data_IF_877427126160
#
_entry.id   IF_877427126160
#
_cell.length_a   1.000
_cell.length_b   1.000
_cell.length_c   1.000
_cell.angle_alpha   90.00
_cell.angle_beta   90.00
_cell.angle_gamma   90.00
#
_symmetry.space_group_name_H-M   'P 1'
#
loop_
_entity.id
_entity.type
_entity.pdbx_description
1 polymer ?
#
# COMPACT_ATOMS: atom_id res chain seq x y z
N UNK A 1 -36.26 -15.57 31.22
CA UNK A 1 -35.95 -14.56 31.35
C UNK A 1 -34.26 -13.95 31.14
N UNK A 2 -34.01 -13.65 29.99
CA UNK A 2 -32.12 -13.42 29.77
C UNK A 2 -32.10 -11.77 29.96
N UNK A 3 -31.55 -11.53 31.53
CA UNK A 3 -31.40 -10.15 32.27
C UNK A 3 -30.27 -9.95 30.73
N UNK A 4 -30.93 -8.32 30.77
CA UNK A 4 -29.84 -7.65 29.63
C UNK A 4 -28.26 -7.11 30.83
N UNK A 5 -27.68 -7.60 30.38
CA UNK A 5 -26.03 -7.52 30.98
C UNK A 5 -26.22 -5.75 31.26
N UNK A 6 -25.73 -5.25 32.54
CA UNK A 6 -25.62 -4.35 33.23
C UNK A 6 -24.46 -3.25 32.57
N UNK A 7 -24.68 -2.83 31.47
CA UNK A 7 -23.50 -2.59 30.32
C UNK A 7 -22.22 -2.70 31.01
N UNK A 8 -21.43 -3.89 30.21
CA UNK A 8 -19.72 -3.60 30.37
C UNK A 8 -19.05 -2.37 30.03
N UNK A 9 -18.65 -2.18 31.58
CA UNK A 9 -17.91 -0.70 31.58
C UNK A 9 -17.05 -0.38 30.51
N UNK A 10 -16.85 0.02 29.59
CA UNK A 10 -16.12 0.03 27.94
C UNK A 10 -14.93 0.56 28.54
N UNK A 11 -14.77 1.14 29.63
CA UNK A 11 -13.45 2.17 29.63
C UNK A 11 -12.83 1.76 30.71
N UNK A 12 -12.76 0.20 31.16
CA UNK A 12 -12.12 -0.79 31.64
C UNK A 12 -11.63 -2.52 30.67
N UNK A 13 -12.86 -1.93 29.48
CA UNK A 13 -12.10 -3.35 28.73
C UNK A 13 -10.84 -2.87 28.00
N UNK A 14 -10.37 -4.08 27.55
CA UNK A 14 -9.20 -4.21 27.35
C UNK A 14 -9.93 -4.61 25.64
N UNK A 15 -8.70 -5.11 24.66
CA UNK A 15 -8.54 -5.17 23.41
C UNK A 15 -9.31 -6.72 23.24
N UNK A 16 -8.45 -7.61 24.30
CA UNK A 16 -8.99 -9.06 24.31
C UNK A 16 -10.41 -9.16 24.77
N UNK A 17 -11.08 -8.58 25.10
CA UNK A 17 -12.14 -8.29 25.65
C UNK A 17 -13.78 -7.91 24.39
N UNK A 18 -13.15 -7.58 23.49
CA UNK A 18 -13.93 -7.04 22.04
C UNK A 18 -13.88 -8.37 21.32
N UNK A 19 -13.00 -8.71 21.58
CA UNK A 19 -12.51 -10.31 20.50
C UNK A 19 -11.97 -11.11 20.42
N UNK A 20 -12.19 -12.65 21.29
CA UNK A 20 -11.87 -13.73 22.29
C UNK A 20 -10.74 -13.93 21.11
N UNK A 21 -10.67 -14.25 19.48
CA UNK A 21 -10.24 -14.27 18.57
C UNK A 21 -9.10 -13.77 17.99
N UNK A 22 -8.84 -12.21 18.66
CA UNK A 22 -8.30 -11.32 18.17
C UNK A 22 -6.57 -11.45 19.02
N UNK A 23 -5.40 -11.76 17.58
CA UNK A 23 -4.31 -11.47 18.56
C UNK A 23 -3.69 -11.29 19.37
N UNK A 24 -2.79 -11.31 20.40
CA UNK A 24 -2.89 -10.61 21.68
C UNK A 24 -1.68 -10.37 21.51
N UNK A 25 -0.73 -10.66 20.90
CA UNK A 25 0.48 -10.02 20.12
C UNK A 25 0.39 -8.67 19.13
N UNK A 26 0.55 -7.42 19.79
CA UNK A 26 0.64 -6.14 18.85
C UNK A 26 1.79 -6.54 18.06
N UNK A 27 1.59 -5.67 16.87
CA UNK A 27 2.46 -5.86 15.58
C UNK A 27 3.74 -5.07 16.44
N UNK A 28 4.62 -5.76 16.24
CA UNK A 28 5.96 -5.50 16.49
C UNK A 28 6.52 -4.18 16.10
N UNK A 29 7.46 -3.63 16.75
CA UNK A 29 7.69 -2.09 15.95
C UNK A 29 8.29 -2.50 14.77
N UNK A 30 8.59 -3.43 14.08
CA UNK A 30 9.06 -4.14 12.81
C UNK A 30 8.03 -4.35 11.84
N UNK A 31 7.42 -4.98 12.42
CA UNK A 31 5.77 -5.07 11.63
C UNK A 31 5.25 -3.93 11.15
N UNK A 32 5.29 -2.46 12.33
CA UNK A 32 4.68 -1.29 12.34
C UNK A 32 5.77 -0.51 11.02
N UNK A 33 6.96 -1.10 10.69
CA UNK A 33 8.05 -0.64 10.06
C UNK A 33 7.72 -1.03 8.36
N UNK A 34 6.98 -2.76 8.24
CA UNK A 34 6.88 -3.09 7.06
C UNK A 34 5.25 -2.92 6.77
N UNK A 35 4.34 -1.61 7.40
CA UNK A 35 3.27 -0.77 6.79
C UNK A 35 3.69 -0.07 6.01
N UNK A 36 2.77 -0.86 4.88
CA UNK A 36 3.77 -0.60 3.86
C UNK A 36 2.70 1.33 3.34
N UNK A 37 3.02 2.05 3.40
CA UNK A 37 1.92 3.07 3.41
C UNK A 37 1.33 3.83 2.31
N UNK A 38 -0.09 3.92 3.03
CA UNK A 38 -1.42 3.95 2.14
C UNK A 38 -1.31 5.04 1.63
N UNK A 39 -1.38 4.37 -0.07
CA UNK A 39 -1.57 5.97 -1.20
C UNK A 39 -3.08 6.99 -0.77
N UNK A 40 -2.47 8.12 -0.99
CA UNK A 40 -3.67 8.95 -0.65
C UNK A 40 -4.15 9.55 -2.29
N UNK A 41 -5.00 8.37 -2.77
CA UNK A 41 -5.63 8.40 -4.35
C UNK A 41 -7.05 9.06 -4.03
N UNK A 42 -7.46 9.78 -4.58
CA UNK A 42 -8.86 10.71 -4.74
C UNK A 42 -9.56 9.09 -5.32
N UNK A 43 -11.17 9.28 -4.29
CA UNK A 43 -11.97 8.55 -4.95
C UNK A 43 -12.75 8.69 -6.50
N UNK A 44 -13.81 7.94 -6.78
CA UNK A 44 -13.90 8.11 -8.14
C UNK A 44 -15.03 9.16 -8.33
N UNK A 45 -14.90 9.96 -7.41
CA UNK A 45 -15.69 10.93 -7.37
C UNK A 45 -14.76 12.67 -7.47
N UNK A 46 -13.57 12.32 -7.57
CA UNK A 46 -12.42 13.32 -7.39
C UNK A 46 -12.54 13.88 -5.98
N UNK A 47 -12.79 13.04 -4.81
CA UNK A 47 -12.83 13.65 -3.87
C UNK A 47 -11.31 13.44 -2.93
N UNK A 48 -10.67 14.45 -2.81
CA UNK A 48 -9.15 14.16 -2.35
C UNK A 48 -9.77 13.68 -1.20
N UNK A 49 -8.39 12.90 -1.15
CA UNK A 49 -8.22 11.61 0.21
C UNK A 49 -7.56 12.67 1.34
N UNK A 50 -7.76 12.83 2.81
CA UNK A 50 -7.67 13.04 3.43
C UNK A 50 -6.64 12.44 4.49
N UNK A 51 -6.09 11.72 4.52
CA UNK A 51 -5.34 10.72 4.75
C UNK A 51 -4.52 9.40 3.71
N UNK A 52 -3.12 9.42 4.38
CA UNK A 52 -2.13 8.73 3.47
C UNK A 52 -0.78 9.58 3.35
N UNK A 53 -0.38 9.12 2.24
CA UNK A 53 1.18 9.19 1.85
C UNK A 53 0.59 10.11 0.25
N UNK A 54 1.05 11.41 -0.15
CA UNK A 54 0.85 11.38 -1.53
C UNK A 54 1.70 10.76 -2.73
N UNK A 55 0.75 9.85 -3.99
CA UNK A 55 1.47 9.17 -4.49
C UNK A 55 2.35 9.97 -5.24
N UNK A 56 3.61 9.29 -5.69
CA UNK A 56 5.10 9.80 -6.39
C UNK A 56 4.67 10.09 -7.74
N UNK A 57 5.28 10.93 -7.96
CA UNK A 57 5.31 11.76 -9.46
C UNK A 57 5.83 9.91 -10.36
N UNK A 58 5.10 9.84 -11.92
CA UNK A 58 5.98 8.80 -12.10
C UNK A 58 7.02 9.16 -12.86
N UNK A 59 8.11 8.52 -12.64
CA UNK A 59 9.67 8.83 -12.98
C UNK A 59 9.82 9.01 -14.21
N UNK A 60 10.28 9.91 -14.84
CA UNK A 60 11.12 10.34 -16.29
C UNK A 60 11.25 8.80 -16.99
N UNK A 61 10.58 8.19 -18.36
CA UNK A 61 11.05 7.10 -18.89
C UNK A 61 12.29 7.27 -19.82
N UNK A 62 13.51 6.91 -19.84
CA UNK A 62 14.73 6.93 -20.89
C UNK A 62 13.75 6.62 -22.05
N UNK A 63 13.61 7.63 -22.84
CA UNK A 63 13.58 7.06 -25.15
C UNK A 63 14.48 6.38 -25.25
N UNK A 64 14.09 5.20 -25.61
CA UNK A 64 15.00 4.05 -25.60
C UNK A 64 15.73 4.52 -27.18
N UNK A 65 16.74 4.84 -27.70
CA UNK A 65 17.07 4.93 -28.84
C UNK A 65 17.38 3.98 -29.70
N UNK A 66 16.85 4.04 -31.09
CA UNK A 66 16.97 2.90 -32.34
C UNK A 66 18.06 2.43 -32.34
N UNK A 67 17.96 1.34 -32.29
CA UNK A 67 19.80 0.40 -33.04
C UNK A 67 20.24 1.67 -34.69
N UNK A 68 21.48 1.42 -35.28
CA UNK A 68 21.59 2.35 -35.80
C UNK A 68 21.49 0.99 -36.71
N UNK A 69 21.07 1.33 -37.93
CA UNK A 69 20.77 0.10 -39.38
C UNK A 69 22.09 -0.63 -40.00
N UNK A 70 22.33 -2.04 -39.87
CA UNK A 70 23.36 -2.41 -40.64
C UNK A 70 24.08 -1.97 -41.58
N UNK A 71 25.58 -1.64 -41.86
CA UNK A 71 26.02 -1.66 -42.71
C UNK A 71 25.56 -2.48 -44.10
N UNK A 72 25.23 -2.38 -45.07
CA UNK A 72 25.36 -2.87 -46.56
C UNK A 72 27.16 -3.16 -46.47
N UNK A 73 27.49 -4.42 -46.32
CA UNK A 73 28.50 -4.61 -46.90
C UNK A 73 28.52 -5.12 -47.85
N UNK A 74 28.75 -3.94 -49.39
CA UNK A 74 28.99 -4.47 -50.57
C UNK A 74 30.01 -4.89 -51.22
N UNK A 75 31.15 -5.88 -50.25
CA UNK A 75 32.10 -6.36 -50.34
C UNK A 75 32.08 -6.90 -51.88
N UNK A 76 32.39 -6.71 -52.88
CA UNK A 76 32.30 -8.25 -54.08
C UNK A 76 33.46 -8.93 -53.81
N UNK A 77 33.21 -10.09 -53.66
CA UNK A 77 34.11 -11.01 -53.26
C UNK A 77 34.57 -11.38 -54.68
N UNK A 78 35.86 -10.78 -54.85
CA UNK A 78 36.92 -11.39 -56.04
C UNK A 78 37.39 -12.57 -56.04
#
# INVERSE_FOLDING_TARGET
MTAVPEGRDWTRMRRADFDDCAPLDLVDEEDAALGRPVPAVPDACGTQALFGKAPQPPRPRRTRAPAPAPAEDTDPLF
#
